data_IF_245314954165
#
_entry.id   IF_245314954165
#
_cell.length_a   1.000
_cell.length_b   1.000
_cell.length_c   1.000
_cell.angle_alpha   90.00
_cell.angle_beta   90.00
_cell.angle_gamma   90.00
#
_symmetry.space_group_name_H-M   'P 1'
#
loop_
_entity.id
_entity.type
_entity.pdbx_description
1 polymer ?
#
# COMPACT_ATOMS: atom_id res chain seq x y z
N UNK A 1 40.91 21.17 -31.77
CA UNK A 1 41.55 20.84 -33.42
C UNK A 1 41.12 19.37 -33.36
N UNK A 2 40.13 18.94 -34.89
CA UNK A 2 39.49 17.97 -35.04
C UNK A 2 40.47 16.57 -35.20
N UNK A 3 39.28 15.86 -34.67
CA UNK A 3 39.49 14.45 -35.40
C UNK A 3 38.13 13.47 -35.88
N UNK A 4 38.46 13.46 -36.66
CA UNK A 4 36.83 12.88 -37.67
C UNK A 4 37.18 11.46 -38.06
N UNK A 5 36.34 10.77 -37.79
CA UNK A 5 36.70 9.22 -39.10
C UNK A 5 36.02 9.16 -40.35
N UNK A 6 37.03 8.70 -41.23
CA UNK A 6 36.89 8.22 -42.52
C UNK A 6 35.93 7.00 -43.06
N UNK A 7 35.16 6.73 -43.96
CA UNK A 7 33.93 6.17 -43.96
C UNK A 7 34.54 4.78 -44.77
N UNK A 8 34.21 3.89 -44.24
CA UNK A 8 34.06 2.07 -44.55
C UNK A 8 33.64 2.05 -46.53
N UNK A 9 33.94 1.18 -47.01
CA UNK A 9 33.68 0.70 -48.60
C UNK A 9 32.46 0.01 -48.12
N UNK A 10 31.48 0.05 -49.62
CA UNK A 10 30.53 -0.73 -49.97
C UNK A 10 31.02 -1.80 -51.04
N UNK A 11 30.72 -3.01 -50.52
CA UNK A 11 30.58 -4.16 -51.69
C UNK A 11 29.12 -4.68 -51.49
N UNK A 12 28.79 -5.25 -52.98
CA UNK A 12 28.04 -5.80 -53.41
C UNK A 12 27.71 -7.04 -54.05
N UNK A 13 27.05 -7.74 -53.93
CA UNK A 13 27.04 -9.37 -54.33
C UNK A 13 25.57 -9.44 -54.46
N UNK A 14 24.56 -10.19 -55.12
CA UNK A 14 23.11 -10.51 -55.89
C UNK A 14 23.02 -11.10 -54.78
N UNK A 15 21.73 -11.32 -55.26
CA UNK A 15 20.67 -12.18 -54.70
C UNK A 15 20.65 -13.49 -55.30
N UNK A 16 20.44 -15.08 -55.10
CA UNK A 16 20.63 -16.27 -55.50
C UNK A 16 18.98 -16.68 -55.21
N UNK A 17 18.27 -17.48 -56.37
CA UNK A 17 17.17 -18.28 -56.47
C UNK A 17 17.29 -19.53 -56.53
N UNK A 18 16.85 -19.67 -55.30
CA UNK A 18 16.41 -21.64 -55.14
C UNK A 18 14.89 -22.10 -55.56
N UNK A 19 14.41 -23.43 -56.44
CA UNK A 19 13.27 -23.87 -57.09
C UNK A 19 12.92 -24.62 -56.29
N UNK A 20 11.28 -24.07 -57.26
CA UNK A 20 10.09 -25.21 -56.79
C UNK A 20 10.10 -26.67 -56.77
N UNK A 21 9.07 -27.07 -55.40
CA UNK A 21 8.24 -28.72 -56.12
C UNK A 21 7.88 -28.31 -54.74
N UNK A 22 6.33 -28.87 -54.83
CA UNK A 22 5.07 -29.68 -53.92
C UNK A 22 5.38 -30.30 -52.79
N UNK A 23 4.89 -30.28 -51.71
CA UNK A 23 4.23 -31.61 -51.14
C UNK A 23 3.41 -31.19 -49.36
N UNK A 24 2.19 -31.29 -49.31
CA UNK A 24 1.86 -30.53 -48.25
C UNK A 24 1.79 -31.22 -46.97
N UNK A 25 1.70 -30.28 -45.92
CA UNK A 25 1.32 -30.95 -44.51
C UNK A 25 0.85 -29.10 -44.40
N UNK A 26 -0.56 -28.90 -43.61
CA UNK A 26 -0.53 -27.26 -42.90
C UNK A 26 -0.61 -27.40 -41.52
N UNK A 27 0.86 -26.39 -41.77
CA UNK A 27 1.15 -26.20 -40.35
C UNK A 27 0.08 -24.84 -39.88
N UNK A 28 -0.11 -24.30 -38.98
CA UNK A 28 -1.59 -23.21 -38.90
C UNK A 28 0.04 -22.39 -37.95
N UNK A 29 0.54 -21.46 -38.14
CA UNK A 29 1.39 -20.60 -37.39
C UNK A 29 0.71 -19.13 -37.65
N UNK A 30 0.30 -18.57 -36.23
CA UNK A 30 -0.33 -17.44 -35.90
C UNK A 30 0.29 -15.91 -36.60
N UNK A 31 -1.01 -15.45 -37.58
CA UNK A 31 -1.09 -14.21 -37.71
C UNK A 31 0.33 -13.70 -37.86
N UNK A 32 0.84 -13.12 -39.25
CA UNK A 32 1.89 -12.12 -39.23
C UNK A 32 0.84 -11.05 -39.31
N UNK A 33 1.43 -9.73 -38.61
CA UNK A 33 0.77 -8.25 -38.90
C UNK A 33 1.32 -7.59 -39.86
N UNK A 34 0.57 -7.48 -40.72
CA UNK A 34 0.54 -6.12 -41.85
C UNK A 34 0.40 -5.39 -41.78
N UNK A 35 1.78 -4.40 -41.99
CA UNK A 35 2.02 -3.01 -41.96
C UNK A 35 1.25 -2.61 -43.19
N UNK A 36 0.73 -1.53 -42.63
CA UNK A 36 -0.33 -0.34 -43.40
C UNK A 36 0.84 0.90 -43.66
N UNK A 37 1.79 0.43 -45.09
CA UNK A 37 2.39 1.84 -45.86
C UNK A 37 1.51 2.10 -46.53
N UNK A 38 0.81 3.32 -46.69
CA UNK A 38 0.47 4.33 -46.87
C UNK A 38 1.90 5.26 -48.20
N UNK A 39 1.48 5.16 -49.32
CA UNK A 39 2.36 6.25 -49.97
C UNK A 39 1.75 7.10 -49.98
N UNK A 40 2.73 8.71 -49.84
CA UNK A 40 2.22 10.11 -50.01
C UNK A 40 3.74 10.66 -50.25
N UNK A 41 3.98 11.57 -51.27
CA UNK A 41 5.49 12.02 -51.73
C UNK A 41 5.76 13.11 -50.41
N UNK A 42 6.87 13.59 -50.97
CA UNK A 42 8.01 14.34 -49.86
C UNK A 42 7.50 15.98 -50.12
N UNK A 43 7.58 16.51 -49.51
CA UNK A 43 7.44 18.70 -49.32
C UNK A 43 7.94 18.88 -48.59
N UNK A 44 8.83 19.84 -48.94
CA UNK A 44 10.09 20.43 -48.52
C UNK A 44 9.98 21.17 -47.41
N UNK A 45 10.81 21.58 -46.64
CA UNK A 45 11.40 22.49 -45.55
C UNK A 45 11.37 24.08 -46.20
N UNK A 46 10.97 24.44 -45.89
CA UNK A 46 11.30 26.02 -46.11
C UNK A 46 10.14 27.59 -45.66
N UNK A 47 10.24 28.14 -44.44
CA UNK A 47 10.17 29.39 -44.34
C UNK A 47 8.38 29.33 -43.69
N UNK A 48 8.18 29.65 -42.56
CA UNK A 48 7.70 31.33 -41.98
C UNK A 48 7.40 31.47 -40.53
N UNK A 49 8.25 32.14 -39.91
CA UNK A 49 7.50 33.63 -39.16
C UNK A 49 6.64 33.06 -38.62
N UNK A 50 6.41 33.37 -37.13
CA UNK A 50 5.25 33.84 -36.11
C UNK A 50 4.25 35.12 -36.43
N UNK A 51 3.16 34.83 -35.71
CA UNK A 51 2.38 35.75 -35.18
C UNK A 51 1.08 35.30 -34.57
N UNK A 52 1.35 35.95 -33.63
CA UNK A 52 -0.22 35.61 -32.30
C UNK A 52 -1.63 36.45 -33.48
N UNK A 53 -2.33 35.61 -32.67
CA UNK A 53 -3.83 36.62 -32.34
C UNK A 53 -4.88 35.68 -32.01
N UNK A 54 -5.40 36.20 -31.10
CA UNK A 54 -6.66 35.41 -30.37
C UNK A 54 -8.15 35.54 -30.76
N UNK A 55 -8.62 34.51 -31.38
CA UNK A 55 -9.92 34.61 -31.52
C UNK A 55 -11.48 33.75 -30.71
N UNK A 56 -12.17 34.65 -30.33
CA UNK A 56 -13.30 34.28 -29.37
C UNK A 56 -14.66 33.59 -30.42
N UNK A 57 -14.85 32.56 -29.67
CA UNK A 57 -16.10 31.90 -30.07
C UNK A 57 -17.43 32.21 -29.24
N UNK A 58 -18.07 33.29 -29.52
CA UNK A 58 -19.18 34.00 -28.98
C UNK A 58 -20.49 32.22 -29.08
N UNK A 59 -21.19 31.72 -27.92
CA UNK A 59 -22.42 31.56 -28.68
C UNK A 59 -23.22 32.31 -27.53
N UNK A 60 -24.15 32.65 -28.13
CA UNK A 60 -25.67 33.63 -27.18
C UNK A 60 -26.98 32.80 -28.08
N UNK A 61 -27.39 32.26 -26.81
CA UNK A 61 -28.74 32.44 -27.24
C UNK A 61 -29.65 32.22 -25.32
N UNK A 62 -30.58 33.01 -25.13
CA UNK A 62 -31.09 33.73 -24.29
C UNK A 62 -32.16 33.11 -23.22
N UNK A 63 -32.22 33.18 -22.11
CA UNK A 63 -33.69 32.39 -21.27
C UNK A 63 -35.12 32.63 -21.33
N UNK A 64 -35.89 32.21 -20.56
CA UNK A 64 -37.06 32.41 -20.63
C UNK A 64 -37.45 33.07 -19.00
N UNK A 65 -37.74 34.16 -18.55
CA UNK A 65 -38.30 34.11 -17.36
C UNK A 65 -39.83 34.25 -17.28
N UNK A 66 -40.44 33.37 -16.57
CA UNK A 66 -41.98 33.94 -16.35
C UNK A 66 -41.95 33.84 -14.45
N UNK A 67 -42.40 35.18 -14.12
CA UNK A 67 -43.07 35.80 -13.23
C UNK A 67 -44.52 35.39 -12.23
N UNK A 68 -44.58 34.93 -11.17
CA UNK A 68 -46.45 34.93 -10.43
C UNK A 68 -46.05 34.87 -9.18
N UNK A 69 -45.92 35.88 -7.81
CA UNK A 69 -46.27 36.04 -7.10
C UNK A 69 -47.35 34.87 -5.88
N UNK A 70 -46.79 35.33 -4.89
CA UNK A 70 -48.01 35.62 -3.41
C UNK A 70 -47.64 35.55 -2.20
N UNK A 71 -47.11 35.96 -1.27
CA UNK A 71 -46.98 35.98 0.00
C UNK A 71 -48.35 35.80 0.68
N UNK A 72 -48.74 35.16 2.03
CA UNK A 72 -49.40 35.56 2.93
C UNK A 72 -49.11 34.53 4.10
N UNK A 73 -49.10 35.44 5.09
CA UNK A 73 -49.05 35.08 6.56
C UNK A 73 -49.55 34.50 7.68
N UNK A 74 -49.40 34.36 8.88
CA UNK A 74 -50.26 33.91 10.14
C UNK A 74 -50.72 32.46 10.14
N UNK A 75 -51.08 31.29 11.17
CA UNK A 75 -50.41 31.93 12.40
C UNK A 75 -50.72 30.61 13.46
N UNK A 76 -50.45 30.68 14.70
CA UNK A 76 -50.49 29.93 15.44
C UNK A 76 -51.69 29.20 15.95
N UNK A 77 -51.91 27.36 16.59
CA UNK A 77 -51.60 27.44 18.29
C UNK A 77 -51.47 25.93 18.05
N UNK A 78 -51.17 25.47 19.40
CA UNK A 78 -50.51 23.89 19.98
C UNK A 78 -52.42 23.12 20.25
N UNK A 79 -51.50 22.37 19.81
CA UNK A 79 -51.77 21.32 21.23
C UNK A 79 -51.19 19.66 21.40
N UNK A 80 -50.56 19.66 23.41
CA UNK A 80 -50.17 18.50 23.48
C UNK A 80 -50.61 16.86 23.68
N UNK A 81 -50.09 15.91 23.45
CA UNK A 81 -50.22 15.04 24.35
C UNK A 81 -49.58 13.85 23.81
N UNK A 82 -48.77 13.09 24.61
CA UNK A 82 -48.59 12.26 25.44
C UNK A 82 -48.04 10.53 24.34
N UNK A 83 -46.88 9.90 24.28
CA UNK A 83 -46.42 8.33 24.42
C UNK A 83 -47.42 7.54 24.81
N UNK A 84 -46.65 6.22 24.84
CA UNK A 84 -45.79 5.23 25.13
C UNK A 84 -44.58 4.11 25.14
N UNK A 85 -43.86 4.37 25.73
CA UNK A 85 -42.83 3.65 26.17
C UNK A 85 -42.95 2.16 25.12
N UNK A 86 -42.39 1.26 24.38
CA UNK A 86 -41.02 0.28 24.43
C UNK A 86 -39.29 0.33 24.29
N UNK A 87 -38.99 0.01 24.99
CA UNK A 87 -37.30 -0.33 24.82
C UNK A 87 -36.93 -1.37 24.36
N UNK A 88 -36.10 -1.94 23.54
CA UNK A 88 -34.99 -2.81 23.25
C UNK A 88 -33.59 -2.05 22.87
N UNK A 89 -32.94 -3.27 23.55
CA UNK A 89 -31.10 -3.07 23.60
C UNK A 89 -30.34 -4.05 23.48
N UNK A 90 -29.45 -3.64 22.52
CA UNK A 90 -28.08 -5.07 22.06
C UNK A 90 -26.55 -3.94 22.16
N UNK A 91 -26.10 -4.03 23.33
CA UNK A 91 -24.79 -3.09 23.67
C UNK A 91 -23.37 -4.40 24.34
N UNK A 92 -22.27 -4.23 24.01
CA UNK A 92 -21.52 -5.19 23.90
C UNK A 92 -21.00 -4.76 25.58
N UNK A 93 -20.14 -5.97 25.76
CA UNK A 93 -19.65 -5.53 27.22
C UNK A 93 -18.49 -5.78 27.64
N UNK A 94 -18.09 -4.53 27.84
CA UNK A 94 -16.42 -3.96 29.00
C UNK A 94 -16.49 -4.37 30.30
N UNK A 95 -15.36 -5.18 30.93
CA UNK A 95 -15.46 -5.61 31.98
C UNK A 95 -14.83 -4.63 33.09
N UNK A 96 -15.12 -4.35 33.89
CA UNK A 96 -14.51 -3.41 34.84
C UNK A 96 -15.59 -3.69 36.35
N UNK A 97 -15.06 -4.31 37.73
CA UNK A 97 -15.43 -4.27 38.59
C UNK A 97 -14.40 -3.44 39.54
N UNK A 98 -15.10 -2.80 40.22
CA UNK A 98 -15.06 -2.06 41.27
C UNK A 98 -15.17 -2.86 42.66
N UNK A 99 -14.42 -2.73 43.58
CA UNK A 99 -15.91 -2.89 45.08
C UNK A 99 -14.80 -1.92 46.09
N UNK A 100 -16.05 -1.07 46.58
CA UNK A 100 -15.90 0.14 47.62
C UNK A 100 -15.98 -0.43 49.23
N UNK A 101 -15.21 -0.09 50.13
CA UNK A 101 -15.88 0.95 51.19
C UNK A 101 -14.86 0.78 52.46
N UNK A 102 -14.21 2.11 52.86
CA UNK A 102 -14.04 2.22 54.21
C UNK A 102 -14.88 2.04 55.60
N UNK A 103 -14.87 2.54 56.87
CA UNK A 103 -13.61 3.19 56.93
C UNK A 103 -13.28 2.54 58.51
N UNK A 104 -12.07 3.52 58.93
CA UNK A 104 -11.97 3.75 60.38
C UNK A 104 -10.90 2.95 61.38
N UNK A 105 -9.90 3.65 62.21
CA UNK A 105 -8.84 3.22 63.47
C UNK A 105 -8.61 1.96 63.47
N UNK A 106 -7.28 2.44 63.66
CA UNK A 106 -6.40 1.63 64.54
C UNK A 106 -6.34 1.60 66.03
N UNK A 107 -5.51 0.80 66.55
CA UNK A 107 -3.99 0.97 66.94
C UNK A 107 -3.49 -0.78 67.28
N UNK A 108 -2.54 -0.57 67.25
CA UNK A 108 -1.02 -1.57 67.69
C UNK A 108 -0.90 -3.05 67.22
N UNK A 109 0.43 -3.59 67.32
CA UNK A 109 0.65 -4.20 67.21
C UNK A 109 0.47 -5.85 66.83
N UNK A 110 0.86 -7.09 66.10
CA UNK A 110 2.12 -7.57 66.90
C UNK A 110 2.87 -8.37 65.34
N UNK A 111 3.68 -8.82 64.91
CA UNK A 111 4.70 -9.12 63.96
C UNK A 111 3.82 -10.46 63.31
N UNK A 112 3.43 -10.33 61.67
CA UNK A 112 3.19 -11.89 61.41
C UNK A 112 4.33 -11.52 59.79
N UNK A 113 5.34 -11.96 60.09
CA UNK A 113 6.22 -11.84 58.57
C UNK A 113 5.37 -12.51 57.97
N UNK A 114 4.95 -11.95 56.78
CA UNK A 114 4.46 -12.53 55.45
C UNK A 114 5.78 -13.50 54.13
N UNK A 115 5.96 -14.70 54.95
CA UNK A 115 7.18 -15.92 54.15
C UNK A 115 6.75 -15.60 52.79
N UNK A 116 7.33 -14.78 52.12
CA UNK A 116 7.29 -14.86 50.87
C UNK A 116 7.93 -16.14 50.00
N UNK A 117 7.27 -16.12 48.86
CA UNK A 117 7.93 -18.24 48.68
C UNK A 117 9.67 -17.94 48.30
N UNK A 118 10.07 -16.97 48.23
CA UNK A 118 11.71 -16.67 47.97
C UNK A 118 11.62 -16.91 49.89
N UNK A 119 11.69 -16.73 50.43
CA UNK A 119 12.13 -17.26 51.98
C UNK A 119 12.07 -18.84 52.00
N UNK A 120 11.12 -19.44 51.47
CA UNK A 120 10.61 -21.18 50.94
C UNK A 120 11.72 -21.59 49.89
N UNK A 121 12.10 -21.19 49.21
CA UNK A 121 13.67 -20.78 48.57
C UNK A 121 14.78 -21.27 49.34
N UNK A 122 15.36 -20.17 49.61
CA UNK A 122 16.22 -20.09 50.80
C UNK A 122 16.92 -21.56 51.76
N UNK A 123 15.29 -21.88 52.36
CA UNK A 123 15.23 -22.84 53.15
C UNK A 123 15.85 -24.47 52.47
N UNK A 124 15.59 -24.44 51.31
CA UNK A 124 16.08 -25.52 50.27
C UNK A 124 16.94 -25.38 49.59
N UNK A 125 17.93 -24.07 49.48
CA UNK A 125 19.23 -24.04 49.23
C UNK A 125 20.24 -24.80 49.84
N UNK A 126 19.93 -26.38 50.06
CA UNK A 126 21.34 -27.69 49.71
C UNK A 126 21.62 -27.38 48.28
N UNK A 127 22.91 -26.66 48.14
CA UNK A 127 23.42 -26.71 47.30
C UNK A 127 24.23 -28.55 46.51
N UNK A 128 22.57 -29.50 45.82
CA UNK A 128 22.68 -30.50 45.22
C UNK A 128 23.66 -30.13 44.11
N UNK A 129 24.76 -29.63 44.20
CA UNK A 129 25.83 -30.09 42.93
C UNK A 129 25.95 -31.31 42.81
N UNK A 130 24.85 -31.79 41.77
CA UNK A 130 25.36 -32.75 41.23
C UNK A 130 26.63 -32.94 40.54
N UNK A 131 27.36 -34.18 40.72
CA UNK A 131 28.64 -34.79 40.69
C UNK A 131 28.64 -34.45 39.15
N UNK A 132 27.78 -34.74 38.58
CA UNK A 132 27.54 -35.15 37.25
C UNK A 132 27.81 -33.54 36.24
N UNK A 133 29.40 -34.04 35.37
CA UNK A 133 29.72 -32.88 34.93
C UNK A 133 28.90 -32.51 33.34
N UNK A 134 28.24 -33.64 33.20
CA UNK A 134 27.31 -33.51 31.94
C UNK A 134 26.19 -32.80 32.05
N UNK A 135 25.81 -33.35 33.12
CA UNK A 135 24.63 -31.90 33.76
C UNK A 135 24.65 -30.79 33.64
N UNK A 136 25.58 -30.44 34.43
CA UNK A 136 26.23 -29.10 34.41
C UNK A 136 26.48 -28.41 33.32
N UNK A 137 27.52 -29.19 32.54
CA UNK A 137 27.60 -28.55 31.10
C UNK A 137 26.33 -28.44 30.04
N UNK A 138 25.65 -29.32 30.36
CA UNK A 138 24.04 -29.41 29.61
C UNK A 138 23.11 -28.17 30.32
N UNK A 139 23.11 -27.95 31.86
CA UNK A 139 22.07 -26.96 32.07
C UNK A 139 23.04 -24.93 31.61
N UNK A 140 24.48 -25.20 31.32
CA UNK A 140 25.34 -24.51 31.25
C UNK A 140 24.85 -23.74 29.60
N UNK A 141 24.84 -24.85 29.16
CA UNK A 141 24.63 -24.83 27.31
C UNK A 141 23.16 -23.91 27.79
N UNK A 142 22.07 -24.87 28.16
CA UNK A 142 20.60 -24.72 28.01
C UNK A 142 20.32 -22.71 28.59
N UNK A 143 21.24 -22.54 29.54
CA UNK A 143 21.17 -20.97 30.41
C UNK A 143 22.29 -20.33 28.75
N UNK A 144 22.90 -21.10 28.51
CA UNK A 144 23.71 -20.13 27.44
C UNK A 144 23.07 -19.54 25.69
N UNK A 145 22.14 -20.86 25.78
CA UNK A 145 20.93 -21.09 24.55
C UNK A 145 20.14 -20.11 24.94
N UNK A 146 19.78 -19.59 26.17
CA UNK A 146 18.92 -18.78 26.85
C UNK A 146 19.33 -17.53 26.67
N UNK A 147 20.10 -17.00 27.01
CA UNK A 147 20.92 -15.86 26.60
C UNK A 147 21.72 -15.55 25.39
N UNK A 148 21.67 -16.10 24.75
CA UNK A 148 21.93 -16.18 22.74
C UNK A 148 21.00 -15.93 22.03
N UNK A 149 19.33 -16.71 22.81
CA UNK A 149 18.23 -16.32 22.03
C UNK A 149 17.80 -15.06 22.93
N UNK A 150 18.31 -14.29 23.99
CA UNK A 150 18.63 -12.75 24.16
C UNK A 150 18.42 -11.68 23.53
N UNK A 151 19.45 -12.19 22.23
CA UNK A 151 19.77 -11.12 21.25
C UNK A 151 19.20 -10.36 20.68
N UNK A 152 18.75 -9.14 21.38
CA UNK A 152 17.90 -8.14 20.80
C UNK A 152 16.84 -8.45 20.47
N UNK A 153 15.65 -9.08 20.81
CA UNK A 153 14.19 -8.26 20.79
C UNK A 153 14.13 -7.43 21.24
N UNK A 154 14.42 -6.05 20.46
CA UNK A 154 14.29 -4.76 21.21
C UNK A 154 12.70 -4.33 21.05
N UNK A 155 12.27 -3.91 22.41
CA UNK A 155 11.35 -3.44 22.75
C UNK A 155 10.49 -2.74 21.71
N UNK A 156 8.88 -2.51 21.27
CA UNK A 156 8.68 -1.65 20.67
C UNK A 156 8.82 -0.40 20.95
N UNK A 157 8.64 0.21 21.71
CA UNK A 157 9.10 1.53 22.40
C UNK A 157 10.00 1.84 22.20
N UNK A 158 11.86 1.60 22.06
CA UNK A 158 12.89 1.50 21.76
C UNK A 158 12.89 1.77 20.64
N UNK A 159 12.20 0.91 19.68
CA UNK A 159 12.06 0.96 18.24
C UNK A 159 11.61 2.48 18.00
N UNK A 160 10.52 2.31 18.25
CA UNK A 160 9.57 3.89 18.32
C UNK A 160 10.44 4.94 18.90
N UNK A 161 11.25 5.35 19.98
CA UNK A 161 12.16 6.03 20.38
C UNK A 161 13.50 6.21 19.25
N UNK A 162 13.98 4.86 18.83
CA UNK A 162 14.80 5.54 17.64
C UNK A 162 13.93 5.95 16.32
N UNK A 163 13.31 5.60 15.96
CA UNK A 163 12.56 6.30 14.82
C UNK A 163 12.29 7.16 14.83
N UNK A 164 11.83 8.12 15.91
CA UNK A 164 11.35 9.43 16.90
C UNK A 164 12.65 10.10 16.70
N UNK A 165 13.19 9.55 17.08
CA UNK A 165 15.28 10.38 17.55
C UNK A 165 15.79 11.05 16.10
N UNK A 166 15.31 10.08 14.79
CA UNK A 166 15.76 10.39 13.57
C UNK A 166 15.22 11.67 13.16
N UNK A 167 14.12 12.52 13.80
CA UNK A 167 13.39 13.80 13.24
C UNK A 167 14.36 14.84 14.19
N UNK A 168 15.07 15.57 13.03
CA UNK A 168 15.59 16.63 13.47
C UNK A 168 14.38 18.11 13.89
N UNK A 169 15.08 18.17 15.00
CA UNK A 169 13.81 19.22 15.51
C UNK A 169 14.48 20.37 15.50
N UNK A 170 15.90 21.11 15.28
CA UNK A 170 16.40 22.54 14.62
C UNK A 170 15.73 22.94 13.42
N UNK A 171 15.66 21.86 12.40
CA UNK A 171 14.79 22.09 11.38
C UNK A 171 13.56 22.28 11.17
N UNK A 172 12.39 22.84 10.79
CA UNK A 172 11.57 22.64 9.86
C UNK A 172 10.83 22.59 8.61
N UNK A 173 9.86 22.09 8.45
CA UNK A 173 8.88 22.14 7.12
C UNK A 173 7.68 22.50 7.17
N UNK A 174 7.54 23.49 6.46
CA UNK A 174 5.93 23.60 6.42
C UNK A 174 5.37 23.17 5.21
N UNK A 175 4.27 22.91 5.46
CA UNK A 175 3.30 21.85 4.68
C UNK A 175 2.05 22.79 5.18
N UNK A 176 1.68 23.68 3.76
CA UNK A 176 0.55 24.43 3.20
C UNK A 176 -0.63 23.89 2.96
N UNK A 177 -1.96 23.03 3.69
CA UNK A 177 -2.40 22.00 3.07
C UNK A 177 -4.07 22.48 3.10
N UNK A 178 -4.81 22.45 1.89
CA UNK A 178 -6.12 22.49 2.22
C UNK A 178 -6.55 21.40 2.10
N UNK A 179 -8.40 21.14 3.21
CA UNK A 179 -8.12 19.77 3.66
C UNK A 179 -9.34 18.97 2.47
N UNK A 180 -9.75 19.82 1.46
CA UNK A 180 -10.35 18.98 0.27
C UNK A 180 -9.73 18.23 -0.91
N UNK A 181 -7.91 19.35 -0.64
CA UNK A 181 -7.07 18.35 -1.35
C UNK A 181 -5.60 18.34 -1.06
N UNK A 182 -5.75 17.08 0.39
CA UNK A 182 -4.63 16.93 0.95
C UNK A 182 -3.58 16.42 -0.38
N UNK A 183 -3.72 15.28 -0.52
CA UNK A 183 -2.53 14.84 -1.39
C UNK A 183 -1.53 15.71 -2.17
N UNK A 184 -2.30 16.33 -2.94
CA UNK A 184 -1.67 17.50 -4.13
C UNK A 184 -1.25 18.51 -3.70
N UNK A 185 -1.65 18.75 -2.40
CA UNK A 185 -1.07 20.09 -1.41
C UNK A 185 0.50 19.35 -0.97
N UNK A 186 0.23 17.76 -0.99
CA UNK A 186 1.24 16.83 -0.07
C UNK A 186 2.45 16.60 -1.11
N UNK A 187 2.31 16.39 -1.88
CA UNK A 187 2.88 16.22 -3.30
C UNK A 187 3.86 17.36 -3.52
N UNK A 188 3.35 18.17 -3.51
CA UNK A 188 3.70 19.42 -4.01
C UNK A 188 4.74 20.09 -3.18
N UNK A 189 4.56 19.48 -1.55
CA UNK A 189 4.92 20.38 -0.81
C UNK A 189 6.65 19.13 -0.48
N UNK A 190 6.71 17.93 -0.75
CA UNK A 190 7.46 16.73 -0.61
C UNK A 190 8.50 17.45 -2.12
N UNK A 191 8.37 17.87 -3.42
CA UNK A 191 9.00 18.11 -4.26
C UNK A 191 9.43 18.87 -4.63
N UNK A 192 9.31 20.10 -3.14
CA UNK A 192 10.27 21.30 -3.16
C UNK A 192 11.73 21.09 -2.56
N UNK A 193 12.80 21.70 -3.44
CA UNK A 193 13.94 21.16 -3.12
C UNK A 193 14.74 21.33 -1.72
N UNK A 194 13.81 22.34 -0.74
CA UNK A 194 14.22 22.52 0.55
C UNK A 194 13.39 21.14 1.55
N UNK A 195 12.66 20.59 1.14
CA UNK A 195 12.39 19.08 1.48
C UNK A 195 13.23 18.27 1.86
N UNK A 196 13.33 17.92 3.28
CA UNK A 196 13.62 16.19 3.80
C UNK A 196 12.70 15.74 4.47
N UNK A 197 12.80 14.39 4.65
CA UNK A 197 11.89 13.50 5.57
C UNK A 197 12.19 13.80 7.02
N UNK A 198 13.58 14.32 7.29
CA UNK A 198 14.10 13.77 8.61
C UNK A 198 13.68 15.30 9.04
N UNK A 199 13.20 16.56 8.62
CA UNK A 199 13.13 17.70 8.98
C UNK A 199 11.48 17.62 9.49
N UNK A 200 11.41 18.48 11.02
CA UNK A 200 10.24 18.46 11.88
C UNK A 200 8.98 19.13 10.68
N UNK A 201 7.74 18.16 10.84
CA UNK A 201 6.75 18.69 10.10
C UNK A 201 6.22 19.96 11.03
N UNK A 202 5.47 20.59 9.82
CA UNK A 202 4.83 21.74 10.66
C UNK A 202 3.96 22.04 9.32
N UNK A 203 2.52 22.07 10.13
CA UNK A 203 1.23 21.87 9.48
C UNK A 203 0.57 23.20 9.57
N UNK A 204 0.19 23.53 8.65
CA UNK A 204 -0.69 24.67 8.41
C UNK A 204 -1.89 24.41 7.71
N UNK A 205 -2.69 24.18 7.76
CA UNK A 205 -4.40 23.98 6.96
C UNK A 205 -4.82 25.54 6.86
N UNK A 206 -5.32 25.98 5.80
CA UNK A 206 -5.46 26.48 5.06
C UNK A 206 -6.91 26.49 4.11
N UNK A 207 -7.80 27.59 4.39
CA UNK A 207 -8.91 27.40 2.89
C UNK A 207 -8.75 27.92 2.03
N UNK A 208 -9.94 27.78 0.93
CA UNK A 208 -10.06 27.81 -0.40
C UNK A 208 -9.73 28.93 -0.82
N UNK A 209 -9.36 30.05 0.02
CA UNK A 209 -8.77 31.54 -0.75
C UNK A 209 -7.46 31.81 0.23
N UNK A 210 -7.02 30.85 0.76
CA UNK A 210 -5.70 30.39 0.82
C UNK A 210 -5.33 31.24 2.63
N UNK A 211 -6.67 31.19 3.18
CA UNK A 211 -6.43 32.24 4.76
C UNK A 211 -6.05 30.96 5.44
N UNK A 212 -5.51 31.14 6.47
CA UNK A 212 -5.24 30.32 7.90
C UNK A 212 -6.40 29.85 8.67
N UNK A 213 -6.95 28.22 8.77
CA UNK A 213 -8.10 28.01 9.56
C UNK A 213 -7.17 28.13 11.18
N UNK A 214 -6.47 29.41 11.35
CA UNK A 214 -5.90 29.21 13.35
C UNK A 214 -5.03 28.74 13.84
N UNK A 215 -5.29 27.49 13.54
CA UNK A 215 -4.32 26.71 14.51
C UNK A 215 -3.02 26.85 14.59
N UNK A 216 -2.41 27.17 15.21
CA UNK A 216 -0.47 27.23 15.66
C UNK A 216 -0.52 25.40 15.96
N UNK A 217 0.68 24.93 14.85
CA UNK A 217 1.09 23.66 15.49
C UNK A 217 1.94 22.88 16.10
N UNK A 218 1.08 22.69 17.53
CA UNK A 218 1.77 22.40 18.74
C UNK A 218 1.61 20.51 18.36
N UNK A 219 1.56 19.77 17.28
CA UNK A 219 1.51 18.59 16.93
C UNK A 219 -0.18 18.18 16.59
N UNK A 220 -0.86 19.06 16.79
CA UNK A 220 -2.71 18.40 16.89
C UNK A 220 -2.62 18.54 15.21
N UNK A 221 -2.57 19.45 14.62
CA UNK A 221 -2.39 19.91 12.97
C UNK A 221 -1.64 18.90 11.92
N UNK A 222 -0.34 18.43 12.56
CA UNK A 222 0.65 17.47 12.10
C UNK A 222 0.14 16.15 12.25
N UNK A 223 -0.78 15.81 13.22
CA UNK A 223 -1.23 14.48 13.78
C UNK A 223 -2.52 14.80 12.80
N UNK A 224 -3.27 15.31 12.75
CA UNK A 224 -4.51 15.27 11.55
C UNK A 224 -4.35 15.58 9.92
N UNK A 225 -2.65 16.22 9.72
CA UNK A 225 -2.65 15.90 8.51
C UNK A 225 -1.99 14.62 8.32
N UNK A 226 -1.30 14.00 8.91
CA UNK A 226 -0.70 12.48 8.67
C UNK A 226 -1.93 11.47 8.62
N UNK A 227 -3.21 11.64 9.64
CA UNK A 227 -3.97 10.72 9.19
C UNK A 227 -5.54 11.14 7.61
N UNK A 228 -5.18 12.19 7.86
CA UNK A 228 -5.54 12.34 6.16
C UNK A 228 -5.18 12.20 5.13
N UNK A 229 -3.38 12.11 5.29
CA UNK A 229 -2.95 11.79 4.22
C UNK A 229 -3.00 10.20 4.03
N UNK A 230 -2.68 9.61 5.39
CA UNK A 230 -3.43 7.68 5.28
C UNK A 230 -4.72 7.76 4.60
N UNK A 231 -5.48 8.34 4.83
CA UNK A 231 -6.88 8.14 4.13
C UNK A 231 -7.01 8.31 2.86
N UNK A 232 -6.37 9.71 2.04
CA UNK A 232 -5.82 10.03 0.80
C UNK A 232 -4.77 8.56 0.04
N UNK A 233 -4.02 7.98 0.63
CA UNK A 233 -3.66 6.60 0.73
C UNK A 233 -3.93 5.62 0.05
N UNK A 234 -4.87 5.38 1.21
CA UNK A 234 -5.57 4.15 1.29
C UNK A 234 -6.98 3.78 0.60
N UNK A 235 -7.35 5.18 -0.11
CA UNK A 235 -8.37 4.74 -0.67
C UNK A 235 -8.79 5.70 -2.12
N UNK A 236 -7.83 6.75 -2.51
CA UNK A 236 -8.25 8.09 -3.14
C UNK A 236 -7.08 7.44 -4.76
N UNK A 237 -5.61 7.74 -4.35
CA UNK A 237 -5.04 7.57 -4.78
C UNK A 237 -4.27 6.50 -5.98
N UNK A 238 -5.32 5.38 -5.75
CA UNK A 238 -5.25 4.46 -6.63
C UNK A 238 -3.71 3.59 -6.83
N UNK A 239 -3.58 3.71 -5.42
CA UNK A 239 -2.15 2.41 -5.51
C UNK A 239 -2.11 1.50 -4.75
N UNK A 240 -3.23 1.20 -4.43
CA UNK A 240 -3.73 0.17 -3.37
C UNK A 240 -4.89 -0.50 -3.77
N UNK A 241 -5.16 -2.05 -4.06
CA UNK A 241 -6.26 -2.45 -4.39
C UNK A 241 -6.56 -3.55 -3.00
N UNK A 242 -7.92 -4.21 -2.93
CA UNK A 242 -8.61 -4.77 -1.68
C UNK A 242 -9.50 -4.37 -1.05
N UNK A 243 -9.73 -5.53 0.00
CA UNK A 243 -10.66 -4.90 1.18
C UNK A 243 -10.10 -3.83 1.98
N UNK A 244 -10.42 -3.45 2.49
CA UNK A 244 -10.57 -2.10 3.64
C UNK A 244 -9.37 -2.55 4.55
N UNK A 245 -8.80 -3.53 4.81
CA UNK A 245 -8.09 -4.08 6.04
C UNK A 245 -7.20 -4.73 5.68
N UNK A 246 -7.06 -5.03 4.29
CA UNK A 246 -5.79 -5.99 3.79
C UNK A 246 -5.65 -5.16 2.43
N UNK A 247 -4.94 -4.69 2.44
CA UNK A 247 -4.80 -3.62 0.80
C UNK A 247 -3.40 -4.80 0.45
N UNK A 248 -3.24 -4.57 -0.85
CA UNK A 248 -1.94 -4.38 -1.56
C UNK A 248 -2.04 -3.81 -2.40
N UNK A 249 -0.65 -3.55 -2.82
CA UNK A 249 -0.53 -2.57 -4.20
C UNK A 249 -0.76 -2.97 -5.58
N UNK A 250 -1.63 -2.11 -5.93
CA UNK A 250 -2.08 -2.32 -8.00
C UNK A 250 -0.43 -1.82 -8.53
N UNK A 251 -0.83 -2.48 -9.82
CA UNK A 251 -0.02 -1.64 -10.95
C UNK A 251 -0.57 -0.54 -11.46
N UNK A 252 -0.54 1.13 -11.37
CA UNK A 252 -0.95 2.09 -11.80
C UNK A 252 0.10 2.85 -12.48
N UNK A 253 -0.24 2.94 -13.97
CA UNK A 253 1.07 3.39 -14.54
C UNK A 253 1.20 4.98 -14.53
N UNK A 254 0.18 5.72 -13.78
CA UNK A 254 -0.37 7.24 -13.91
C UNK A 254 0.26 7.18 -12.13
N UNK A 255 0.01 6.93 -11.28
CA UNK A 255 0.61 6.57 -10.01
C UNK A 255 2.16 6.87 -10.14
N UNK A 256 2.93 5.71 -10.94
CA UNK A 256 4.46 5.60 -10.66
C UNK A 256 4.59 6.67 -11.75
N UNK A 257 4.06 7.64 -13.02
CA UNK A 257 4.81 8.59 -13.42
C UNK A 257 4.60 9.90 -12.52
N UNK A 258 4.00 9.64 -11.60
CA UNK A 258 3.05 11.25 -10.45
C UNK A 258 3.81 10.99 -9.02
N UNK A 259 4.91 9.77 -9.37
CA UNK A 259 6.28 9.70 -8.16
C UNK A 259 4.88 9.22 -6.62
N UNK A 260 3.67 8.49 -6.56
CA UNK A 260 2.61 8.31 -6.07
C UNK A 260 3.22 7.41 -4.98
N UNK A 261 3.49 6.22 -5.35
CA UNK A 261 4.25 4.95 -4.72
C UNK A 261 5.46 5.40 -3.89
N UNK A 262 6.33 6.26 -3.70
CA UNK A 262 7.81 6.63 -3.49
C UNK A 262 6.89 8.07 -2.37
N UNK A 263 6.37 8.83 -2.54
CA UNK A 263 5.74 9.54 -1.60
C UNK A 263 4.95 8.93 -0.71
N UNK A 264 3.71 8.30 -1.42
CA UNK A 264 3.29 7.17 -0.21
C UNK A 264 3.77 6.76 0.92
N UNK A 265 4.96 5.85 0.33
CA UNK A 265 6.10 4.80 1.26
C UNK A 265 6.91 5.65 2.14
N UNK A 266 7.41 6.81 1.40
CA UNK A 266 8.19 8.41 2.48
C UNK A 266 6.56 8.84 3.30
N UNK A 267 5.40 9.53 3.03
CA UNK A 267 4.47 9.85 4.07
C UNK A 267 4.23 8.64 5.44
N UNK A 268 4.19 7.46 5.13
CA UNK A 268 3.84 6.15 5.72
C UNK A 268 5.22 6.34 6.79
N UNK A 269 6.22 6.46 6.78
CA UNK A 269 7.15 6.34 7.38
C UNK A 269 7.53 7.50 8.31
N UNK A 270 6.97 9.06 7.89
CA UNK A 270 7.11 10.59 8.18
C UNK A 270 6.08 10.01 9.49
N UNK A 271 4.91 9.53 9.03
CA UNK A 271 3.28 9.07 9.92
C UNK A 271 4.04 8.58 11.28
N UNK A 272 4.87 7.52 10.66
CA UNK A 272 5.04 6.55 12.55
C UNK A 272 6.65 8.06 12.89
N UNK A 273 7.45 7.98 12.40
CA UNK A 273 8.85 9.05 12.74
C UNK A 273 8.18 10.19 13.32
N UNK A 274 6.68 10.70 12.89
CA UNK A 274 6.30 11.73 13.86
C UNK A 274 5.38 11.53 15.22
N UNK A 275 4.88 10.09 15.80
CA UNK A 275 4.02 9.91 16.28
C UNK A 275 3.12 10.36 15.93
N UNK A 276 2.64 9.99 14.49
CA UNK A 276 1.49 9.97 13.98
C UNK A 276 1.02 8.51 13.78
N UNK A 277 -0.80 8.26 12.98
CA UNK A 277 -0.83 7.33 12.87
C UNK A 277 -0.16 5.85 12.36
N UNK A 278 -0.10 4.93 12.34
CA UNK A 278 0.53 3.54 11.32
C UNK A 278 -0.70 3.12 10.30
N UNK A 279 0.11 3.04 9.05
CA UNK A 279 -0.67 2.40 8.49
C UNK A 279 -1.63 0.99 8.72
N UNK A 280 -2.78 0.88 9.46
CA UNK A 280 -3.08 -0.52 9.94
C UNK A 280 -4.16 -1.25 8.86
N UNK A 281 -3.95 -0.91 7.42
CA UNK A 281 -4.48 -1.25 6.47
C UNK A 281 -4.20 -2.31 5.24
N UNK A 282 -2.68 -2.89 5.43
CA UNK A 282 -2.40 -3.49 4.69
C UNK A 282 -2.47 -4.87 4.63
N UNK A 283 -2.55 -5.54 4.17
CA UNK A 283 -2.86 -7.02 3.77
C UNK A 283 -1.38 -7.94 5.28
N UNK A 284 -1.77 -8.76 5.41
CA UNK A 284 -0.50 -9.55 5.94
C UNK A 284 0.44 -10.01 4.89
N UNK A 285 0.34 -10.90 3.71
CA UNK A 285 1.14 -10.59 2.24
C UNK A 285 1.88 -9.47 2.19
N UNK A 286 1.52 -7.95 2.70
CA UNK A 286 2.51 -6.70 2.34
C UNK A 286 3.11 -6.23 3.63
N UNK A 287 3.01 -7.03 4.42
CA UNK A 287 3.70 -6.85 5.83
C UNK A 287 4.99 -7.58 5.71
N UNK A 288 4.62 -9.06 5.25
CA UNK A 288 5.85 -10.02 5.13
C UNK A 288 6.37 -9.65 3.97
N UNK A 289 6.10 -8.96 2.87
CA UNK A 289 6.75 -8.69 1.45
C UNK A 289 8.02 -6.94 2.33
N UNK A 290 7.22 -6.10 3.42
CA UNK A 290 8.18 -5.38 3.81
C UNK A 290 9.44 -5.72 4.15
N UNK A 291 9.10 -6.83 5.53
CA UNK A 291 9.96 -7.35 6.21
C UNK A 291 11.00 -8.43 5.50
N UNK A 292 10.86 -9.03 4.77
CA UNK A 292 11.29 -10.12 4.09
C UNK A 292 11.58 -10.07 2.44
N UNK A 293 11.07 -8.86 2.05
CA UNK A 293 11.00 -8.67 0.69
C UNK A 293 10.26 -9.53 -0.20
N UNK A 294 9.35 -9.49 -1.48
CA UNK A 294 8.83 -9.92 -2.49
C UNK A 294 9.74 -11.26 -3.15
N UNK A 295 10.73 -11.18 -3.39
CA UNK A 295 10.97 -12.77 -3.62
C UNK A 295 11.29 -13.75 -2.38
N UNK A 296 10.80 -13.52 -1.39
CA UNK A 296 10.82 -14.56 -0.31
C UNK A 296 9.43 -14.57 0.22
N UNK A 297 8.41 -13.90 0.04
CA UNK A 297 7.07 -14.32 0.05
C UNK A 297 6.62 -15.08 -0.91
N UNK A 298 5.64 -16.20 0.05
CA UNK A 298 4.58 -17.33 -0.40
C UNK A 298 3.14 -16.31 -1.02
N UNK A 299 2.62 -16.51 -1.89
CA UNK A 299 1.75 -16.10 -2.36
C UNK A 299 0.46 -17.52 -2.42
N UNK A 300 -0.46 -17.06 -1.84
CA UNK A 300 -1.65 -18.12 -2.23
C UNK A 300 -3.19 -17.39 -3.25
N UNK A 301 -3.89 -18.29 -4.16
CA UNK A 301 -4.93 -17.58 -4.63
C UNK A 301 -5.73 -16.51 -4.18
N UNK A 302 -5.77 -16.80 -2.67
CA UNK A 302 -6.58 -16.19 -2.27
C UNK A 302 -6.12 -14.85 -1.94
N UNK A 303 -5.10 -14.55 -2.31
CA UNK A 303 -4.28 -13.52 -2.27
C UNK A 303 -4.79 -11.92 -3.11
N UNK A 304 -5.15 -12.88 -4.48
CA UNK A 304 -5.56 -12.03 -5.41
C UNK A 304 -6.51 -11.44 -5.25
N UNK A 305 -6.74 -10.10 -5.66
CA UNK A 305 -7.73 -9.66 -4.72
C UNK A 305 -9.00 -9.01 -6.00
N UNK A 306 -8.41 -9.37 -7.38
CA UNK A 306 -9.58 -9.34 -8.21
C UNK A 306 -10.35 -10.64 -8.72
N UNK A 307 -11.98 -10.55 -8.36
CA UNK A 307 -12.73 -12.10 -8.80
C UNK A 307 -12.44 -12.53 -9.57
N UNK A 308 -12.65 -11.89 -11.08
CA UNK A 308 -12.28 -12.84 -12.36
C UNK A 308 -10.89 -13.34 -12.26
N UNK A 309 -9.42 -12.83 -11.89
CA UNK A 309 -8.38 -13.57 -12.06
C UNK A 309 -8.56 -14.41 -10.85
N UNK A 310 -9.10 -14.40 -9.56
CA UNK A 310 -9.49 -15.29 -8.80
C UNK A 310 -10.23 -16.90 -9.26
N UNK A 311 -11.10 -16.27 -10.00
CA UNK A 311 -12.42 -17.42 -10.19
C UNK A 311 -11.59 -18.10 -11.55
N UNK A 312 -10.50 -17.53 -12.38
CA UNK A 312 -9.60 -18.07 -13.05
C UNK A 312 -9.25 -18.76 -12.91
N UNK A 313 -7.85 -18.56 -11.93
CA UNK A 313 -7.26 -19.90 -11.39
C UNK A 313 -8.02 -20.86 -10.61
N UNK A 314 -9.38 -20.10 -10.09
CA UNK A 314 -9.89 -21.04 -9.57
C UNK A 314 -10.66 -22.34 -10.43
N UNK A 315 -10.73 -22.16 -11.31
CA UNK A 315 -11.24 -22.74 -12.51
C UNK A 315 -10.22 -24.26 -13.01
N UNK A 316 -8.71 -23.62 -13.23
CA UNK A 316 -8.08 -24.30 -13.63
C UNK A 316 -7.63 -25.45 -12.49
N UNK A 317 -7.45 -24.98 -10.92
CA UNK A 317 -7.26 -25.97 -9.95
C UNK A 317 -8.17 -26.41 -9.75
N UNK A 318 -9.48 -26.55 -10.33
CA UNK A 318 -10.78 -27.23 -10.24
C UNK A 318 -10.95 -28.10 -11.38
N UNK A 319 -10.44 -28.10 -12.38
CA UNK A 319 -10.43 -29.04 -13.37
C UNK A 319 -10.13 -30.53 -13.28
N UNK A 320 -10.73 -31.37 -13.33
CA UNK A 320 -10.67 -32.49 -13.43
C UNK A 320 -10.55 -33.65 -14.55
N UNK A 321 -11.11 -32.98 -15.55
CA UNK A 321 -10.68 -33.67 -17.20
C UNK A 321 -10.20 -32.57 -18.03
N UNK A 322 -9.11 -33.47 -18.90
CA UNK A 322 -8.49 -32.78 -19.84
C UNK A 322 -9.65 -31.37 -20.52
N UNK A 323 -10.66 -31.79 -20.81
CA UNK A 323 -11.88 -30.99 -21.19
C UNK A 323 -12.14 -29.55 -20.58
N UNK A 324 -12.07 -29.71 -19.48
CA UNK A 324 -12.15 -28.71 -17.81
C UNK A 324 -11.42 -27.88 -17.78
N UNK A 325 -10.10 -28.52 -18.07
CA UNK A 325 -8.73 -28.09 -18.32
C UNK A 325 -8.34 -27.01 -19.08
N UNK A 326 -9.02 -27.41 -20.41
CA UNK A 326 -8.62 -26.83 -21.82
C UNK A 326 -9.69 -25.33 -21.78
N UNK A 327 -11.09 -25.71 -21.37
CA UNK A 327 -12.12 -24.42 -21.08
C UNK A 327 -11.75 -23.46 -20.40
N UNK A 328 -10.79 -24.10 -18.74
CA UNK A 328 -10.23 -23.66 -17.97
C UNK A 328 -8.92 -22.20 -18.23
N UNK A 329 -8.16 -23.19 -19.14
CA UNK A 329 -6.78 -22.68 -19.83
C UNK A 329 -7.46 -21.34 -20.66
N UNK A 330 -8.39 -21.32 -21.47
CA UNK A 330 -8.89 -20.87 -22.43
C UNK A 330 -9.79 -19.57 -22.21
N UNK A 331 -9.94 -19.48 -20.59
CA UNK A 331 -11.02 -18.37 -19.96
C UNK A 331 -9.58 -17.74 -19.34
N UNK A 332 -8.32 -18.12 -19.01
CA UNK A 332 -7.38 -17.77 -18.22
C UNK A 332 -6.39 -16.99 -18.97
N UNK A 333 -6.34 -17.29 -21.02
CA UNK A 333 -5.12 -16.99 -21.93
C UNK A 333 -4.75 -15.43 -21.81
N UNK A 334 -5.43 -14.87 -21.47
CA UNK A 334 -4.98 -13.76 -21.70
C UNK A 334 -3.86 -12.80 -20.44
N UNK A 335 -4.53 -14.10 -18.73
CA UNK A 335 -3.85 -13.90 -17.87
C UNK A 335 -2.39 -14.69 -17.82
N UNK A 336 -2.48 -16.13 -18.44
CA UNK A 336 -1.17 -17.18 -19.02
C UNK A 336 -0.31 -16.28 -19.92
N UNK A 337 -0.94 -15.71 -20.49
CA UNK A 337 -0.18 -14.82 -21.77
C UNK A 337 0.60 -13.68 -21.00
N UNK A 338 -0.27 -12.54 -20.40
CA UNK A 338 0.88 -11.69 -19.52
C UNK A 338 1.80 -12.29 -18.36
N UNK A 339 1.62 -13.29 -18.08
CA UNK A 339 2.61 -13.89 -17.13
C UNK A 339 3.82 -14.47 -17.76
N UNK A 340 3.62 -14.59 -19.41
CA UNK A 340 4.74 -15.75 -19.85
C UNK A 340 4.86 -16.75 -19.78
N UNK A 341 3.53 -17.36 -19.05
CA UNK A 341 3.74 -18.76 -18.41
C UNK A 341 3.63 -19.91 -19.58
N UNK A 342 4.98 -20.56 -20.25
CA UNK A 342 5.14 -20.65 -21.69
C UNK A 342 5.21 -22.67 -21.82
N UNK A 343 5.28 -22.78 -20.36
CA UNK A 343 4.98 -24.67 -20.37
C UNK A 343 3.46 -24.73 -20.50
N UNK A 344 3.38 -26.19 -21.32
CA UNK A 344 1.84 -26.63 -21.06
C UNK A 344 1.81 -26.79 -19.98
N UNK A 345 -0.22 -26.34 -20.18
CA UNK A 345 -1.04 -26.72 -18.91
C UNK A 345 -1.74 -28.38 -18.82
N UNK A 346 -1.27 -29.11 -17.98
CA UNK A 346 -2.19 -30.53 -17.64
C UNK A 346 -2.13 -30.02 -16.42
N UNK A 347 -3.20 -31.70 -16.30
CA UNK A 347 -3.82 -31.93 -15.16
C UNK A 347 -2.80 -32.41 -13.71
N UNK A 348 -1.19 -32.44 -13.82
CA UNK A 348 -0.28 -32.93 -13.76
C UNK A 348 0.29 -31.73 -12.50
N UNK A 349 0.53 -30.63 -13.38
CA UNK A 349 1.05 -29.35 -13.07
C UNK A 349 0.23 -27.91 -12.73
N UNK A 350 -1.17 -28.31 -13.04
CA UNK A 350 -1.56 -27.13 -12.62
C UNK A 350 -1.60 -26.36 -11.20
N UNK A 351 -1.82 -27.22 -10.47
CA UNK A 351 -1.21 -26.83 -8.97
C UNK A 351 -0.14 -25.74 -9.08
N UNK A 352 0.95 -26.35 -9.87
CA UNK A 352 2.16 -25.52 -9.67
C UNK A 352 2.19 -24.54 -10.85
N UNK A 353 1.30 -24.77 -11.94
CA UNK A 353 1.06 -23.26 -12.91
C UNK A 353 -0.30 -22.32 -11.95
N UNK A 354 -1.44 -22.73 -11.30
CA UNK A 354 -1.51 -21.56 -10.75
C UNK A 354 -1.33 -21.29 -9.21
N UNK A 355 -0.11 -21.16 -8.53
CA UNK A 355 0.74 -20.81 -8.17
C UNK A 355 2.09 -19.69 -8.66
N UNK A 356 1.95 -20.34 -9.62
CA UNK A 356 3.13 -19.61 -10.37
C UNK A 356 1.94 -18.18 -11.09
N UNK A 357 1.40 -18.31 -11.59
CA UNK A 357 -0.18 -17.30 -11.97
C UNK A 357 -0.61 -16.28 -11.09
N UNK A 358 -0.75 -16.93 -9.70
CA UNK A 358 -0.79 -16.15 -8.31
C UNK A 358 0.30 -15.28 -7.95
N UNK A 359 1.75 -15.91 -7.99
CA UNK A 359 2.51 -14.97 -7.76
C UNK A 359 2.82 -14.30 -8.65
N UNK A 360 3.10 -14.32 -10.28
CA UNK A 360 2.93 -13.38 -11.15
C UNK A 360 2.25 -12.13 -10.68
N UNK A 361 0.69 -12.27 -10.36
CA UNK A 361 -0.13 -11.76 -10.74
C UNK A 361 0.16 -10.16 -9.59
N UNK A 362 0.51 -10.69 -8.16
CA UNK A 362 0.06 -10.24 -6.71
C UNK A 362 1.56 -9.40 -6.60
N UNK A 363 2.56 -10.21 -6.78
CA UNK A 363 4.07 -9.45 -6.37
C UNK A 363 5.08 -9.36 -7.85
N UNK A 364 4.62 -9.97 -8.77
CA UNK A 364 6.03 -9.66 -10.36
C UNK A 364 5.23 -8.57 -11.07
N UNK A 365 3.79 -8.21 -10.85
CA UNK A 365 3.25 -7.04 -12.09
C UNK A 365 3.58 -5.92 -10.95
N UNK A 366 3.48 -6.21 -9.60
CA UNK A 366 3.78 -4.88 -8.43
C UNK A 366 5.43 -4.97 -8.28
N UNK A 367 6.23 -5.41 -8.80
CA UNK A 367 7.79 -4.90 -8.43
C UNK A 367 7.89 -3.58 -8.16
N UNK A 368 7.61 -3.28 -9.18
CA UNK A 368 8.21 -1.68 -10.09
C UNK A 368 7.30 -0.62 -8.70
N UNK A 369 6.53 -0.45 -8.49
CA UNK A 369 5.30 -0.23 -7.68
C UNK A 369 5.94 -0.41 -6.81
N UNK A 370 6.37 -1.57 -5.91
CA UNK A 370 6.72 -2.13 -4.86
C UNK A 370 8.38 -1.24 -4.40
N UNK A 371 8.99 -1.76 -5.38
CA UNK A 371 10.22 -1.04 -5.54
C UNK A 371 10.48 0.36 -4.97
N UNK A 372 9.48 1.34 -6.22
CA UNK A 372 9.44 2.86 -5.36
C UNK A 372 8.98 2.94 -4.46
N UNK A 373 7.55 1.95 -3.35
CA UNK A 373 7.35 2.43 -2.27
C UNK A 373 7.85 2.23 -1.32
N UNK A 374 9.25 1.55 -1.17
CA UNK A 374 10.19 0.84 -0.13
C UNK A 374 11.23 1.95 -0.39
N UNK A 375 11.30 2.28 -1.40
CA UNK A 375 12.57 3.60 -1.56
C UNK A 375 12.45 4.80 -0.90
N UNK A 376 12.84 5.11 0.77
CA UNK A 376 12.45 6.30 1.58
C UNK A 376 13.97 6.74 1.64
#
# INVERSE_FOLDING_TARGET
MFFQPSPLLRSSVSPVIPPSISGGDEVIWCIETKDICTNAPPISADNLTMSSVAAAITIDETPTLSSGTSAISSGYTHSFSIGPTISGTGHTPCFSASNNSGPSHSPTQTNAHSTTYSTYLDLFEEEYLSDDTDLQEAISRSLESSTNESDSRMTLERIMEQIGSRVNSDSTVRFNIIRRNVWDGTSRAMGRSNFSPDKKVDVKFTDDYGTSEGAVDNGGPTREFFRLCLHEIKDKIGIFEGPSNAKVLTCNSKAMKDNAYFYAGQIMAMSIAHGGQSPCFLSELMYECLQKGPDNVKVKTEDITDEETRSQLQLILQAQTDSQLQDAVAQAASLISLAGHNVRITLENKQETALDLAHWYVLQRTRAPFERYVYI
#
